data_IF_854220690504
#
_entry.id   IF_854220690504
#
_cell.length_a   1.000
_cell.length_b   1.000
_cell.length_c   1.000
_cell.angle_alpha   90.00
_cell.angle_beta   90.00
_cell.angle_gamma   90.00
#
_symmetry.space_group_name_H-M   'P 1'
#
loop_
_entity.id
_entity.type
_entity.pdbx_description
1 polymer ?
#
# COMPACT_ATOMS: atom_id res chain seq x y z
N UNK A 1 -14.47 34.73 -60.18
CA UNK A 1 -14.84 35.27 -58.95
C UNK A 1 -15.74 34.44 -58.81
N UNK A 2 -17.00 33.93 -59.31
CA UNK A 2 -17.47 32.74 -58.84
C UNK A 2 -17.15 31.88 -58.19
N UNK A 3 -15.88 31.16 -59.03
CA UNK A 3 -15.52 29.82 -58.70
C UNK A 3 -14.41 30.20 -57.09
N UNK A 4 -13.38 30.89 -57.76
CA UNK A 4 -12.82 31.35 -56.16
C UNK A 4 -13.66 30.97 -54.43
N UNK A 5 -14.94 32.17 -55.03
CA UNK A 5 -15.94 31.77 -53.74
C UNK A 5 -16.34 30.14 -53.24
N UNK A 6 -16.26 29.10 -54.59
CA UNK A 6 -16.97 27.86 -54.18
C UNK A 6 -15.96 27.31 -53.67
N UNK A 7 -14.72 27.47 -53.88
CA UNK A 7 -13.62 26.90 -53.71
C UNK A 7 -13.42 27.24 -52.44
N UNK A 8 -13.15 28.35 -51.80
CA UNK A 8 -13.00 28.83 -50.68
C UNK A 8 -14.34 28.35 -49.77
N UNK A 9 -15.42 28.21 -50.12
CA UNK A 9 -16.80 27.95 -48.90
C UNK A 9 -16.44 26.45 -49.26
N UNK A 10 -16.19 25.47 -49.89
CA UNK A 10 -15.66 24.33 -49.83
C UNK A 10 -14.15 24.33 -48.80
N UNK A 11 -13.51 24.73 -48.89
CA UNK A 11 -12.40 24.65 -47.82
C UNK A 11 -12.88 25.00 -46.62
N UNK A 12 -13.37 25.83 -46.52
CA UNK A 12 -14.09 26.65 -45.12
C UNK A 12 -15.14 25.65 -44.31
N UNK A 13 -16.35 24.51 -45.47
CA UNK A 13 -17.08 23.95 -44.81
C UNK A 13 -16.24 22.49 -44.22
N UNK A 14 -14.80 21.99 -45.10
CA UNK A 14 -13.93 20.91 -44.99
C UNK A 14 -13.55 20.99 -43.56
N UNK A 15 -12.72 22.58 -43.04
CA UNK A 15 -11.95 22.66 -42.38
C UNK A 15 -13.56 22.53 -40.93
N UNK A 16 -14.55 23.38 -40.97
CA UNK A 16 -14.88 23.16 -40.03
C UNK A 16 -15.60 21.72 -39.39
N UNK A 17 -15.65 20.65 -40.60
CA UNK A 17 -16.60 19.21 -40.73
C UNK A 17 -15.47 18.67 -40.17
N UNK A 18 -13.81 19.03 -40.52
CA UNK A 18 -12.49 18.15 -39.80
C UNK A 18 -12.13 18.82 -38.37
N UNK A 19 -13.00 19.91 -37.90
CA UNK A 19 -12.37 20.75 -36.56
C UNK A 19 -13.23 19.52 -35.79
N UNK A 20 -14.59 20.01 -36.35
CA UNK A 20 -15.54 19.82 -35.18
C UNK A 20 -15.28 17.80 -34.99
N UNK A 21 -15.29 17.15 -36.28
CA UNK A 21 -15.06 15.94 -35.88
C UNK A 21 -13.85 15.73 -34.79
N UNK A 22 -12.93 16.24 -34.89
CA UNK A 22 -11.97 15.92 -34.15
C UNK A 22 -11.86 16.99 -32.66
N UNK A 23 -12.64 17.68 -32.36
CA UNK A 23 -13.30 18.17 -31.30
C UNK A 23 -13.81 16.99 -30.43
N UNK A 24 -14.93 16.09 -31.07
CA UNK A 24 -15.67 15.22 -30.86
C UNK A 24 -14.94 14.26 -30.33
N UNK A 25 -13.65 13.76 -31.06
CA UNK A 25 -12.85 12.53 -30.43
C UNK A 25 -11.89 13.02 -29.78
N UNK A 26 -11.70 13.88 -29.14
CA UNK A 26 -10.84 14.95 -27.98
C UNK A 26 -11.99 14.62 -26.73
N UNK A 27 -13.00 14.70 -27.19
CA UNK A 27 -14.27 14.57 -25.72
C UNK A 27 -14.15 13.22 -25.44
N UNK A 28 -14.17 12.25 -26.48
CA UNK A 28 -14.49 11.31 -26.54
C UNK A 28 -13.25 10.64 -26.01
N UNK A 29 -11.62 11.24 -26.31
CA UNK A 29 -10.43 10.61 -25.21
C UNK A 29 -10.43 10.78 -23.48
N UNK A 30 -10.89 12.35 -23.60
CA UNK A 30 -11.21 13.16 -22.44
C UNK A 30 -12.08 11.98 -21.40
N UNK A 31 -13.43 11.99 -21.76
CA UNK A 31 -14.16 11.44 -21.19
C UNK A 31 -13.45 9.62 -21.19
N UNK A 32 -13.00 8.80 -21.60
CA UNK A 32 -12.69 7.57 -21.49
C UNK A 32 -11.48 7.97 -20.18
N UNK A 33 -10.49 8.92 -20.90
CA UNK A 33 -9.94 9.06 -19.34
C UNK A 33 -10.12 9.12 -17.81
N UNK A 34 -11.04 9.88 -18.29
CA UNK A 34 -11.58 10.29 -16.34
C UNK A 34 -12.54 8.61 -15.95
N UNK A 35 -13.20 7.85 -17.13
CA UNK A 35 -13.29 6.74 -16.59
C UNK A 35 -12.53 5.56 -16.01
N UNK A 36 -11.32 5.64 -16.98
CA UNK A 36 -10.10 4.89 -16.21
C UNK A 36 -9.71 5.24 -14.87
N UNK A 37 -9.52 6.59 -14.56
CA UNK A 37 -9.12 6.90 -13.80
C UNK A 37 -10.30 7.07 -12.35
N UNK A 38 -11.27 6.98 -12.73
CA UNK A 38 -12.78 6.37 -11.68
C UNK A 38 -12.59 5.04 -11.26
N UNK A 39 -12.39 4.26 -12.35
CA UNK A 39 -12.27 2.67 -12.08
C UNK A 39 -10.99 2.33 -11.17
N UNK A 40 -9.66 3.00 -12.09
CA UNK A 40 -8.40 2.90 -10.99
C UNK A 40 -8.39 3.70 -9.51
N UNK A 41 -8.97 4.25 -9.27
CA UNK A 41 -9.23 5.24 -7.55
C UNK A 41 -10.61 4.30 -6.86
N UNK A 42 -11.47 3.87 -7.68
CA UNK A 42 -12.20 2.46 -7.01
C UNK A 42 -11.61 1.11 -6.45
N UNK A 43 -10.66 0.70 -7.27
CA UNK A 43 -9.55 -0.23 -6.96
C UNK A 43 -8.46 0.20 -5.98
N UNK A 44 -8.28 1.84 -6.16
CA UNK A 44 -6.88 1.93 -4.87
C UNK A 44 -7.45 2.15 -3.30
N UNK A 45 -8.66 2.20 -3.56
CA UNK A 45 -9.78 2.52 -2.41
C UNK A 45 -10.13 0.97 -1.98
N UNK A 46 -10.21 -0.22 -2.71
CA UNK A 46 -10.61 -1.32 -2.36
C UNK A 46 -8.84 -1.85 -1.87
N UNK A 47 -8.00 -1.85 -2.51
CA UNK A 47 -6.98 -1.60 -2.03
C UNK A 47 -5.99 -1.35 -0.54
N UNK A 48 -6.26 -0.14 -0.54
CA UNK A 48 -6.06 0.74 0.82
C UNK A 48 -7.03 0.59 2.23
N UNK A 49 -8.13 0.06 2.15
CA UNK A 49 -8.93 0.09 3.33
C UNK A 49 -8.50 -1.95 3.14
N UNK A 50 -8.27 -2.46 2.92
CA UNK A 50 -7.89 -4.07 2.72
C UNK A 50 -6.21 -3.50 3.39
N UNK A 51 -5.24 -3.24 2.84
CA UNK A 51 -4.22 -2.72 3.17
C UNK A 51 -4.13 -2.74 5.06
N UNK A 52 -5.19 -1.34 5.04
CA UNK A 52 -5.34 -0.98 6.81
C UNK A 52 -5.91 -1.65 7.49
N UNK A 53 -6.65 -2.71 7.10
CA UNK A 53 -7.20 -4.05 8.15
C UNK A 53 -6.18 -5.27 8.06
N UNK A 54 -5.18 -4.89 7.93
CA UNK A 54 -4.33 -6.11 7.48
C UNK A 54 -4.32 -7.03 7.17
N UNK A 55 -5.15 -6.87 5.67
CA UNK A 55 -5.54 -7.76 4.85
C UNK A 55 -5.00 -8.00 4.09
N UNK A 56 -5.32 -9.21 3.18
CA UNK A 56 -4.91 -9.77 1.96
C UNK A 56 -6.13 -9.90 0.66
N UNK A 57 -5.79 -9.70 -0.38
CA UNK A 57 -6.65 -10.18 -1.63
C UNK A 57 -6.22 -11.72 -1.92
N UNK A 58 -6.94 -12.30 -2.49
CA UNK A 58 -7.16 -13.92 -2.77
C UNK A 58 -5.85 -14.37 -3.41
N UNK A 59 -5.13 -13.16 -4.39
CA UNK A 59 -3.68 -13.16 -4.91
C UNK A 59 -2.63 -13.52 -3.81
N UNK A 60 -2.85 -12.41 -3.05
CA UNK A 60 -1.76 -12.15 -2.14
C UNK A 60 -1.69 -13.33 -1.23
N UNK A 61 -3.20 -13.66 -0.62
CA UNK A 61 -2.99 -15.16 0.21
C UNK A 61 -2.96 -16.37 0.10
N UNK A 62 -3.18 -16.52 -1.78
CA UNK A 62 -2.10 -17.24 -1.92
C UNK A 62 -0.46 -17.46 -2.32
N UNK A 63 0.26 -16.71 -1.96
CA UNK A 63 1.73 -16.42 -2.28
C UNK A 63 1.56 -16.25 -1.07
N UNK A 64 1.49 -15.51 0.19
CA UNK A 64 1.64 -15.43 1.77
C UNK A 64 1.27 -15.99 2.49
N UNK A 65 1.41 -17.61 2.27
CA UNK A 65 0.55 -18.45 3.87
C UNK A 65 0.63 -18.55 5.16
N UNK A 66 0.16 -18.42 5.67
CA UNK A 66 0.27 -18.62 7.35
C UNK A 66 0.94 -19.74 7.26
N UNK A 67 1.21 -20.14 8.42
CA UNK A 67 1.66 -21.40 9.77
C UNK A 67 0.56 -22.06 9.42
N UNK A 68 0.64 -23.43 9.51
CA UNK A 68 -0.60 -24.41 9.87
C UNK A 68 -1.18 -23.54 11.51
N UNK A 69 -2.33 -24.16 11.84
CA UNK A 69 -3.22 -23.55 12.40
C UNK A 69 -3.08 -23.83 13.85
N UNK A 70 -2.21 -25.57 13.93
CA UNK A 70 -2.00 -26.18 14.95
C UNK A 70 -0.10 -24.98 15.39
N UNK A 71 0.33 -25.02 14.60
CA UNK A 71 1.79 -24.52 14.43
C UNK A 71 1.59 -22.65 15.27
N UNK A 72 1.01 -22.25 14.58
CA UNK A 72 -0.09 -20.75 14.87
C UNK A 72 -0.26 -20.58 16.62
N UNK A 73 -1.50 -21.86 17.30
CA UNK A 73 -1.89 -21.68 18.18
C UNK A 73 -0.46 -21.96 19.26
N UNK A 74 0.23 -23.23 18.80
CA UNK A 74 1.42 -23.56 19.73
C UNK A 74 2.62 -22.66 19.76
N UNK A 75 2.75 -21.52 18.68
CA UNK A 75 3.58 -20.35 18.50
C UNK A 75 3.10 -19.41 19.58
N UNK A 76 1.89 -18.79 19.70
CA UNK A 76 1.28 -17.50 20.30
C UNK A 76 1.35 -18.33 22.09
N UNK A 77 0.78 -19.67 21.95
CA UNK A 77 1.04 -20.56 23.52
C UNK A 77 2.32 -20.37 24.21
N UNK A 78 3.80 -20.07 23.22
CA UNK A 78 4.78 -19.81 23.87
C UNK A 78 5.40 -19.03 24.12
N UNK A 79 5.34 -17.92 23.15
CA UNK A 79 5.34 -16.48 23.12
C UNK A 79 4.35 -15.79 24.10
N UNK A 80 3.29 -16.04 24.72
CA UNK A 80 2.47 -15.64 25.95
C UNK A 80 3.12 -16.21 26.96
N UNK A 81 4.10 -16.72 27.27
CA UNK A 81 4.85 -17.20 28.54
C UNK A 81 6.13 -17.12 27.97
N UNK A 82 6.63 -16.38 27.23
CA UNK A 82 8.07 -16.15 27.04
C UNK A 82 9.15 -16.14 28.16
N UNK A 83 8.54 -15.51 29.43
CA UNK A 83 9.32 -15.46 30.44
C UNK A 83 9.79 -16.37 31.67
N UNK A 84 8.85 -17.32 31.26
CA UNK A 84 9.18 -18.68 31.72
C UNK A 84 9.38 -20.01 31.10
N UNK A 85 9.44 -19.90 30.22
CA UNK A 85 10.30 -20.77 29.08
C UNK A 85 11.60 -21.41 30.09
N UNK A 86 11.40 -22.71 29.36
CA UNK A 86 12.63 -23.85 29.60
C UNK A 86 13.36 -23.54 28.22
N UNK A 87 14.78 -23.73 28.14
CA UNK A 87 15.69 -24.23 26.96
C UNK A 87 14.71 -24.70 25.63
N UNK A 88 14.44 -26.21 25.84
CA UNK A 88 13.51 -26.51 24.91
C UNK A 88 12.34 -26.44 24.26
N UNK A 89 11.66 -25.25 25.13
CA UNK A 89 10.72 -24.33 24.76
C UNK A 89 11.02 -23.27 24.01
N UNK A 90 12.40 -23.23 24.18
CA UNK A 90 12.69 -21.48 23.92
C UNK A 90 12.78 -22.19 22.19
N UNK A 91 13.64 -23.23 22.22
CA UNK A 91 14.03 -24.02 21.03
C UNK A 91 13.05 -24.26 20.02
N UNK A 92 12.02 -24.31 20.66
CA UNK A 92 10.66 -24.95 19.91
C UNK A 92 9.87 -23.33 19.83
N UNK A 93 9.72 -22.72 20.47
CA UNK A 93 9.79 -21.17 20.16
C UNK A 93 10.38 -20.68 19.05
N UNK A 94 11.89 -20.26 18.82
CA UNK A 94 12.48 -20.01 17.76
C UNK A 94 12.02 -20.73 16.43
N UNK A 95 12.11 -22.41 16.52
CA UNK A 95 11.55 -23.10 15.66
C UNK A 95 10.48 -22.17 14.53
N UNK A 96 8.72 -21.97 15.58
CA UNK A 96 7.76 -21.29 15.59
C UNK A 96 7.93 -20.32 14.29
N UNK A 97 8.99 -18.86 15.46
CA UNK A 97 9.25 -18.31 15.01
C UNK A 97 9.60 -18.37 13.75
N UNK A 98 10.60 -18.81 12.84
CA UNK A 98 10.94 -18.76 11.82
C UNK A 98 10.03 -18.80 10.59
N UNK A 99 8.59 -19.68 11.31
CA UNK A 99 7.85 -20.17 10.31
C UNK A 99 6.19 -19.23 10.11
N UNK A 100 6.34 -18.66 11.84
CA UNK A 100 4.43 -18.16 12.05
C UNK A 100 4.98 -16.07 11.98
N UNK A 101 6.14 -15.87 12.33
CA UNK A 101 6.33 -14.81 13.07
C UNK A 101 6.48 -14.04 12.47
N UNK A 102 6.76 -13.61 10.81
CA UNK A 102 7.03 -12.99 9.79
C UNK A 102 5.62 -12.86 8.71
N UNK A 103 4.80 -13.72 9.03
CA UNK A 103 3.39 -13.55 8.40
C UNK A 103 2.57 -12.69 8.24
N UNK A 104 2.35 -11.78 9.05
CA UNK A 104 1.66 -10.22 9.20
C UNK A 104 2.96 -9.80 8.34
N UNK A 105 3.66 -9.01 8.91
CA UNK A 105 4.82 -8.16 7.92
C UNK A 105 4.81 -8.69 6.30
N UNK A 106 5.25 -9.84 6.42
CA UNK A 106 5.08 -10.01 4.91
C UNK A 106 4.07 -9.90 4.04
N UNK A 107 3.15 -10.23 4.96
CA UNK A 107 1.73 -9.81 4.09
C UNK A 107 1.53 -8.57 3.71
N UNK A 108 1.60 -7.39 4.43
CA UNK A 108 1.58 -5.56 4.44
C UNK A 108 2.30 -5.35 3.64
N UNK A 109 4.06 -5.81 3.61
CA UNK A 109 5.10 -5.63 2.79
C UNK A 109 4.40 -5.68 1.57
N UNK A 110 4.10 -7.36 1.37
CA UNK A 110 3.22 -7.44 -0.44
C UNK A 110 1.79 -6.43 -0.74
N UNK A 111 0.98 -5.88 -0.14
CA UNK A 111 0.48 -5.06 0.46
C UNK A 111 0.34 -3.88 -0.17
N UNK A 112 1.14 -3.58 0.66
CA UNK A 112 1.66 -1.99 0.49
C UNK A 112 2.68 -2.39 -1.01
N UNK A 113 3.36 -2.84 -1.47
CA UNK A 113 4.04 -2.67 -3.17
C UNK A 113 3.05 -2.95 -3.86
N UNK A 114 1.79 -3.25 -3.68
CA UNK A 114 0.73 -3.72 -4.41
C UNK A 114 -0.14 -2.06 -4.66
N UNK A 115 -0.34 -1.67 -3.66
CA UNK A 115 -1.13 -0.61 -3.34
C UNK A 115 0.04 0.55 -4.19
N UNK A 116 1.50 0.80 -4.59
CA UNK A 116 1.99 1.38 -4.98
C UNK A 116 1.94 1.42 -6.37
N UNK A 117 2.30 -0.01 -6.80
CA UNK A 117 2.54 -0.09 -8.57
C UNK A 117 0.39 0.51 -8.73
N UNK A 118 -0.35 0.63 -8.09
CA UNK A 118 -1.53 0.65 -8.48
C UNK A 118 -1.71 2.17 -8.69
N UNK A 119 -0.78 2.97 -7.91
CA UNK A 119 -1.08 4.40 -7.31
C UNK A 119 -0.06 5.07 -8.78
N UNK A 120 0.89 4.64 -9.06
CA UNK A 120 1.93 4.82 -10.07
C UNK A 120 0.93 4.58 -11.40
N UNK A 121 -0.08 3.38 -12.03
CA UNK A 121 -0.95 3.41 -12.88
C UNK A 121 -2.13 4.57 -12.59
N UNK A 122 -2.16 4.93 -11.37
CA UNK A 122 -3.19 5.77 -11.00
C UNK A 122 -2.36 7.34 -11.73
N UNK A 123 -1.58 7.53 -11.25
CA UNK A 123 -0.70 8.81 -12.08
C UNK A 123 -0.06 9.26 -13.21
N UNK A 124 -0.43 7.62 -13.71
CA UNK A 124 0.00 7.86 -15.22
C UNK A 124 -1.60 8.12 -15.95
N UNK A 125 -2.60 7.57 -15.29
CA UNK A 125 -3.69 8.19 -16.08
C UNK A 125 -4.16 9.49 -16.01
N UNK A 126 -4.20 10.22 -14.52
CA UNK A 126 -4.04 11.51 -14.33
C UNK A 126 -2.98 12.38 -15.02
N UNK A 127 -1.78 11.87 -15.65
CA UNK A 127 -0.81 12.71 -16.50
C UNK A 127 -1.26 12.43 -17.86
N UNK A 128 -1.46 11.87 -18.18
CA UNK A 128 -2.29 11.49 -19.84
C UNK A 128 -3.52 12.49 -19.93
N UNK A 129 -4.47 12.19 -18.66
CA UNK A 129 -5.74 13.05 -18.39
C UNK A 129 -5.15 14.83 -18.76
N UNK A 130 -4.08 15.25 -18.26
CA UNK A 130 -3.41 15.90 -17.98
C UNK A 130 -2.80 16.94 -19.25
N UNK A 131 -2.08 16.08 -20.43
CA UNK A 131 -1.91 16.49 -21.67
C UNK A 131 -2.98 16.27 -22.57
N UNK A 132 -4.30 15.72 -22.14
CA UNK A 132 -5.15 15.89 -23.30
C UNK A 132 -5.73 17.20 -22.98
N UNK A 133 -5.85 17.77 -21.79
CA UNK A 133 -6.06 19.10 -21.34
C UNK A 133 -5.24 20.32 -21.16
N UNK A 134 -4.32 19.99 -21.87
CA UNK A 134 -3.35 21.31 -21.32
C UNK A 134 -3.00 21.80 -19.93
N UNK A 135 -3.18 21.11 -18.99
CA UNK A 135 -3.76 21.63 -17.45
C UNK A 135 -3.13 20.93 -16.52
N UNK A 136 -2.62 20.82 -15.73
CA UNK A 136 -2.14 19.79 -14.81
C UNK A 136 -3.39 19.21 -13.78
N UNK A 137 -3.89 18.44 -13.60
CA UNK A 137 -4.89 17.40 -12.72
C UNK A 137 -4.70 17.12 -11.62
N UNK A 138 -3.07 17.35 -11.40
CA UNK A 138 -2.81 16.08 -10.04
C UNK A 138 -3.57 16.29 -9.29
N UNK A 139 -4.11 17.99 -8.56
CA UNK A 139 -4.67 18.07 -7.68
C UNK A 139 -6.15 17.66 -7.71
N UNK A 140 -6.59 18.25 -8.72
CA UNK A 140 -8.02 17.64 -9.25
C UNK A 140 -8.11 16.20 -8.62
N UNK A 141 -7.51 15.05 -8.57
CA UNK A 141 -7.26 13.88 -8.45
C UNK A 141 -6.20 13.60 -7.37
N UNK A 142 -6.26 14.18 -6.53
CA UNK A 142 -5.72 14.07 -5.28
C UNK A 142 -4.41 13.70 -5.37
N UNK A 143 -3.38 13.59 -6.40
CA UNK A 143 -2.30 12.48 -6.62
C UNK A 143 -1.41 12.84 -5.25
N UNK A 144 -1.07 13.67 -4.77
CA UNK A 144 -0.39 14.00 -3.62
C UNK A 144 -0.68 13.29 -2.29
N UNK A 145 -2.17 13.10 -1.97
CA UNK A 145 -2.78 12.49 -0.90
C UNK A 145 -2.64 11.04 -0.84
N UNK A 146 -2.62 10.60 -2.27
CA UNK A 146 -2.47 9.08 -2.47
C UNK A 146 -0.68 8.85 -2.35
N UNK A 147 -0.09 9.99 -2.80
CA UNK A 147 1.23 9.34 -2.33
C UNK A 147 1.94 9.78 -0.87
N UNK A 148 1.24 10.35 -0.30
CA UNK A 148 1.25 10.66 1.28
C UNK A 148 1.15 9.32 1.96
N UNK A 149 -0.25 8.74 1.36
CA UNK A 149 -0.82 7.50 1.49
C UNK A 149 -0.09 6.66 2.09
N UNK A 150 0.85 6.23 0.78
CA UNK A 150 1.44 5.25 0.40
C UNK A 150 2.76 4.98 0.98
N UNK A 151 3.32 6.15 1.36
CA UNK A 151 4.24 6.59 2.59
C UNK A 151 4.03 6.35 4.01
N UNK A 152 3.26 6.39 4.17
CA UNK A 152 2.16 6.16 5.33
C UNK A 152 2.49 4.78 5.94
N UNK A 153 1.88 3.89 4.51
CA UNK A 153 1.47 2.17 4.30
C UNK A 153 3.11 1.89 4.29
N UNK A 154 4.13 2.56 4.01
CA UNK A 154 5.44 1.96 3.21
C UNK A 154 6.41 2.04 5.43
N UNK A 155 5.75 3.21 5.60
CA UNK A 155 6.31 3.54 7.43
C UNK A 155 5.95 2.56 8.27
N UNK A 156 5.03 1.65 8.10
CA UNK A 156 4.14 1.03 8.64
C UNK A 156 4.73 -0.25 8.50
N UNK A 157 4.44 -1.06 7.09
CA UNK A 157 5.58 -2.06 6.88
C UNK A 157 6.69 -2.17 7.03
N UNK A 158 7.68 -1.21 7.12
CA UNK A 158 9.20 -1.34 7.84
C UNK A 158 8.79 -1.39 9.47
N UNK A 159 8.16 -0.58 10.28
CA UNK A 159 7.70 -0.92 11.25
C UNK A 159 7.49 -2.41 11.53
N UNK A 160 6.81 -2.64 10.89
CA UNK A 160 6.36 -4.78 11.42
C UNK A 160 7.28 -4.99 10.95
N UNK A 161 8.14 -5.24 10.07
CA UNK A 161 9.69 -5.65 9.81
C UNK A 161 10.42 -5.69 10.95
N UNK A 162 10.31 -3.86 11.48
CA UNK A 162 11.55 -4.44 12.59
C UNK A 162 11.26 -4.68 13.50
N UNK A 163 9.52 -4.56 13.92
CA UNK A 163 8.89 -5.57 15.40
C UNK A 163 9.42 -7.21 15.03
N UNK A 164 9.24 -8.05 13.75
CA UNK A 164 9.75 -9.09 13.65
C UNK A 164 11.27 -9.21 14.34
N UNK A 165 12.23 -8.51 13.35
CA UNK A 165 13.70 -8.32 13.67
C UNK A 165 14.18 -8.79 15.29
N UNK A 166 13.24 -7.27 16.01
CA UNK A 166 13.50 -7.30 17.47
C UNK A 166 12.85 -8.25 18.17
N UNK A 167 11.82 -9.24 17.74
CA UNK A 167 11.17 -10.07 18.56
C UNK A 167 12.43 -11.98 18.36
N UNK A 168 13.18 -11.68 17.11
CA UNK A 168 14.31 -12.90 16.86
C UNK A 168 15.20 -12.31 17.82
N UNK A 169 15.88 -10.96 17.80
CA UNK A 169 16.62 -10.78 18.55
C UNK A 169 16.36 -11.27 20.01
N UNK A 170 15.46 -10.68 20.90
CA UNK A 170 15.15 -11.17 21.81
C UNK A 170 14.96 -12.89 22.67
N UNK A 171 14.65 -13.44 20.79
CA UNK A 171 14.43 -14.95 21.31
C UNK A 171 15.74 -15.20 21.52
N UNK A 172 16.98 -15.34 20.32
CA UNK A 172 18.24 -15.44 20.70
C UNK A 172 18.97 -15.39 21.58
N UNK A 173 18.84 -13.98 22.46
CA UNK A 173 19.61 -13.51 24.16
C UNK A 173 18.76 -14.07 24.90
N UNK A 174 17.03 -14.78 24.66
CA UNK A 174 17.05 -15.65 25.99
C UNK A 174 17.58 -16.95 25.81
N UNK A 175 17.86 -17.19 24.29
CA UNK A 175 18.50 -19.01 23.83
C UNK A 175 19.90 -18.57 24.80
N UNK A 176 20.40 -17.36 24.38
CA UNK A 176 21.73 -17.84 25.06
C UNK A 176 22.23 -17.07 26.77
N UNK A 177 20.85 -17.64 26.96
CA UNK A 177 20.51 -17.78 28.90
C UNK A 177 20.82 -16.29 29.41
N UNK A 178 20.31 -15.74 28.22
CA UNK A 178 20.36 -14.03 29.29
C UNK A 178 18.31 -14.22 29.77
N UNK A 179 18.23 -12.93 30.56
CA UNK A 179 16.71 -12.88 31.00
C UNK A 179 15.87 -11.95 30.75
N UNK A 180 14.99 -11.95 30.43
CA UNK A 180 14.01 -10.86 30.55
C UNK A 180 15.10 -9.39 31.39
N UNK A 181 15.29 -9.15 31.92
CA UNK A 181 15.54 -8.46 33.07
C UNK A 181 17.10 -7.89 32.54
N UNK A 182 17.91 -8.92 31.81
CA UNK A 182 18.88 -8.57 31.38
C UNK A 182 19.12 -7.00 30.20
N UNK A 183 20.28 -6.72 30.76
CA UNK A 183 20.75 -4.71 30.20
C UNK A 183 20.58 -4.98 28.68
N UNK A 184 20.58 -6.09 27.96
CA UNK A 184 20.59 -6.22 25.78
C UNK A 184 18.86 -6.64 26.19
N UNK A 185 18.26 -7.24 26.50
CA UNK A 185 16.78 -7.18 26.41
C UNK A 185 16.33 -6.24 26.71
N UNK A 186 16.54 -5.37 27.78
CA UNK A 186 16.10 -4.11 27.96
C UNK A 186 16.26 -3.54 26.74
N UNK A 187 17.52 -3.11 26.11
CA UNK A 187 17.45 -2.53 25.36
C UNK A 187 16.51 -2.87 24.18
N UNK A 188 16.39 -4.11 23.45
CA UNK A 188 16.15 -4.48 22.60
C UNK A 188 14.30 -4.57 22.84
N UNK A 189 13.87 -4.33 24.29
CA UNK A 189 12.37 -3.89 24.57
C UNK A 189 12.45 -2.44 24.77
N UNK A 190 13.31 -1.38 24.69
CA UNK A 190 12.87 0.06 24.83
C UNK A 190 12.54 0.22 23.18
N UNK A 191 13.76 -0.23 22.16
CA UNK A 191 13.69 -0.26 20.39
C UNK A 191 11.82 -0.87 20.29
N UNK A 192 11.33 -2.14 20.91
CA UNK A 192 10.75 -2.60 20.43
C UNK A 192 9.81 -1.54 20.49
N UNK A 193 9.22 -1.08 22.12
CA UNK A 193 8.42 -0.10 22.14
C UNK A 193 8.32 1.15 21.29
N UNK A 194 9.33 1.39 20.86
CA UNK A 194 9.47 2.81 20.23
C UNK A 194 9.10 2.75 18.89
N UNK A 195 9.33 1.52 18.43
CA UNK A 195 8.92 1.39 16.88
C UNK A 195 7.27 0.82 17.21
N UNK A 196 6.76 0.52 17.73
CA UNK A 196 5.44 0.18 18.50
C UNK A 196 4.66 1.48 18.27
N UNK A 197 5.21 2.81 19.47
CA UNK A 197 4.97 4.14 19.07
C UNK A 197 4.85 4.40 18.03
N UNK A 198 5.97 4.66 16.96
CA UNK A 198 6.18 5.13 15.90
C UNK A 198 4.68 4.37 14.88
N UNK A 199 4.55 3.43 15.07
CA UNK A 199 3.46 2.89 14.20
C UNK A 199 2.04 3.07 14.43
N UNK A 200 1.85 3.19 15.92
CA UNK A 200 0.97 4.15 15.88
C UNK A 200 0.26 5.43 15.87
N UNK A 201 1.46 5.86 15.54
CA UNK A 201 1.26 7.53 14.45
C UNK A 201 1.14 7.04 13.12
N UNK A 202 2.23 6.56 12.65
CA UNK A 202 2.30 6.02 10.85
C UNK A 202 0.90 5.26 10.57
N UNK A 203 0.13 4.40 11.41
CA UNK A 203 -1.47 4.43 11.57
C UNK A 203 -2.03 5.22 11.61
N UNK A 204 -2.27 6.07 12.36
CA UNK A 204 -3.27 7.36 12.71
C UNK A 204 -3.18 8.50 11.10
N UNK A 205 -1.91 8.63 11.15
CA UNK A 205 -1.70 10.04 10.17
C UNK A 205 -2.08 9.12 8.82
N UNK A 206 -2.11 7.65 8.49
CA UNK A 206 -2.33 6.83 7.15
C UNK A 206 -4.24 7.23 7.32
N UNK A 207 -4.78 6.84 8.63
CA UNK A 207 -6.44 6.69 8.95
C UNK A 207 -6.91 7.90 8.22
N UNK A 208 -6.19 9.21 8.45
CA UNK A 208 -6.46 10.48 8.66
C UNK A 208 -6.59 10.80 7.06
N UNK A 209 -5.60 10.17 6.49
CA UNK A 209 -5.38 10.77 4.91
C UNK A 209 -6.42 10.09 4.19
N UNK A 210 -6.60 8.21 4.48
CA UNK A 210 -7.51 7.45 3.88
C UNK A 210 -9.06 7.97 3.61
N UNK A 211 -9.51 8.47 5.24
CA UNK A 211 -11.12 9.53 4.97
C UNK A 211 -10.87 10.48 4.65
N UNK A 212 -10.05 11.05 4.13
CA UNK A 212 -10.40 12.21 2.67
C UNK A 212 -10.03 11.58 1.27
N UNK A 213 -9.55 10.28 1.07
CA UNK A 213 -9.28 10.33 0.00
C UNK A 213 -10.68 8.88 -0.47
N UNK A 214 -11.04 8.31 0.54
CA UNK A 214 -11.99 7.16 0.46
C UNK A 214 -13.11 8.00 1.15
N UNK A 215 -14.45 8.27 0.44
CA UNK A 215 -15.95 8.57 0.62
C UNK A 215 -16.30 7.46 1.69
N UNK A 216 -16.65 6.95 3.03
CA UNK A 216 -17.52 6.13 3.82
C UNK A 216 -18.38 6.35 3.16
#
# INVERSE_FOLDING_TARGET
MKTLIVFLLAVLIGYILVSSTIQNRFKEIELNARVLIAEQEALLSVIAETTARNGADAVTEAIIRDCPIDQRSSFDNLLSRIDSLNYTQLTELERLFGRCGSFTASRKAVMVSRLTREIEVYESYVGQLSKILDADQSAAFAVAKWRALITEEQNQSEGFAKLVELQDDIISELLAGKTAASPDVQEILQEASAAREKLLVDKKQADAIRSELVSL
#
